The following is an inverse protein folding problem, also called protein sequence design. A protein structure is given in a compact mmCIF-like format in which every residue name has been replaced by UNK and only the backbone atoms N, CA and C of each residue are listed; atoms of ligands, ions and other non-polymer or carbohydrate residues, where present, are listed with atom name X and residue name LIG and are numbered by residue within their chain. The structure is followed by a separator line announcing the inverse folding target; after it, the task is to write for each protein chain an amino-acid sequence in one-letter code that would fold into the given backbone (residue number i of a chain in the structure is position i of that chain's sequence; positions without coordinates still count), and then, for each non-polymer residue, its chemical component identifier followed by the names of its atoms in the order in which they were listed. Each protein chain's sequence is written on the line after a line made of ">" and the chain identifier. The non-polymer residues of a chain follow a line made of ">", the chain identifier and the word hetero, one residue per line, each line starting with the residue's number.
data_IF_396577260313
#
_entry.id   IF_396577260313
#
_cell.length_a   1.000
_cell.length_b   1.000
_cell.length_c   1.000
_cell.angle_alpha   90.00
_cell.angle_beta   90.00
_cell.angle_gamma   90.00
#
_symmetry.space_group_name_H-M   'P 1'
#
loop_
_entity.id
_entity.type
_entity.pdbx_description
1 polymer ?
#
# COMPACT_ATOMS: atom_id res chain seq x y z
N UNK A 1 0.21 58.97 68.23
CA UNK A 1 1.05 58.61 67.15
C UNK A 1 -0.26 58.12 66.51
N UNK A 2 -1.03 58.99 65.96
CA UNK A 2 -1.33 59.41 64.02
C UNK A 2 -1.91 58.10 63.49
N UNK A 3 -2.78 58.08 62.91
CA UNK A 3 -3.73 59.36 62.07
C UNK A 3 -4.98 58.94 61.48
N UNK A 4 -5.72 59.88 61.12
CA UNK A 4 -7.06 59.84 61.00
C UNK A 4 -7.02 59.25 59.65
N UNK A 5 -7.74 59.03 58.55
CA UNK A 5 -8.72 59.36 57.52
C UNK A 5 -10.02 58.07 57.37
N UNK A 6 -11.18 58.88 57.41
CA UNK A 6 -12.54 59.16 56.80
C UNK A 6 -12.99 58.43 55.51
N UNK A 7 -13.92 58.17 55.34
CA UNK A 7 -14.69 58.23 54.16
C UNK A 7 -16.37 57.24 54.27
N UNK A 8 -17.70 58.15 53.57
CA UNK A 8 -18.44 57.45 53.96
C UNK A 8 -19.18 56.47 52.88
N UNK A 9 -20.06 55.91 52.56
CA UNK A 9 -21.09 54.68 52.40
C UNK A 9 -21.23 54.70 50.67
N UNK A 10 -22.24 53.58 50.31
CA UNK A 10 -22.24 53.66 48.94
C UNK A 10 -23.03 52.04 48.50
N UNK A 11 -24.25 52.39 48.22
CA UNK A 11 -25.25 50.97 47.76
C UNK A 11 -24.53 49.78 46.94
N UNK A 12 -25.11 48.78 47.09
CA UNK A 12 -24.79 47.98 45.83
C UNK A 12 -24.86 46.16 45.90
N UNK A 13 -26.68 46.09 45.93
CA UNK A 13 -26.99 44.69 45.51
C UNK A 13 -26.42 43.95 44.21
N UNK A 14 -26.55 42.78 43.58
CA UNK A 14 -26.68 41.52 44.40
C UNK A 14 -25.70 40.50 43.56
N UNK A 15 -26.25 39.37 44.25
CA UNK A 15 -26.00 38.09 44.00
C UNK A 15 -25.54 37.55 42.67
N UNK A 16 -24.43 36.63 42.19
CA UNK A 16 -24.35 35.86 41.00
C UNK A 16 -25.71 35.71 41.09
N UNK A 17 -25.94 35.79 39.65
CA UNK A 17 -27.42 34.83 38.64
C UNK A 17 -26.74 33.76 38.13
N UNK A 18 -27.03 32.84 38.70
CA UNK A 18 -26.93 31.14 37.82
C UNK A 18 -27.33 31.62 36.64
N UNK A 19 -27.10 31.41 35.61
CA UNK A 19 -27.65 31.39 34.33
C UNK A 19 -27.51 29.67 33.98
N UNK A 20 -29.25 29.04 34.30
CA UNK A 20 -29.64 27.49 34.28
C UNK A 20 -29.37 27.49 32.63
N UNK A 21 -28.51 26.77 32.08
CA UNK A 21 -28.24 26.37 30.39
C UNK A 21 -29.58 25.65 30.08
N UNK A 22 -30.90 26.30 29.76
CA UNK A 22 -31.88 25.30 29.18
C UNK A 22 -31.83 24.11 28.78
N UNK A 23 -32.31 23.11 29.12
CA UNK A 23 -31.96 22.08 28.67
C UNK A 23 -32.68 21.76 27.01
N UNK A 24 -31.63 21.58 26.38
CA UNK A 24 -30.97 21.26 24.81
C UNK A 24 -32.60 20.48 24.30
N UNK A 25 -33.54 20.66 23.90
CA UNK A 25 -34.08 19.67 23.13
C UNK A 25 -33.45 18.48 22.16
N UNK A 26 -34.27 17.04 22.52
CA UNK A 26 -33.84 16.33 21.56
C UNK A 26 -33.63 16.32 19.61
N UNK A 27 -34.27 17.26 19.55
CA UNK A 27 -34.14 17.42 18.07
C UNK A 27 -33.13 18.25 17.70
N UNK A 28 -32.60 19.07 18.88
CA UNK A 28 -30.64 19.41 18.75
C UNK A 28 -30.03 18.29 18.54
N UNK A 29 -30.16 17.67 19.48
CA UNK A 29 -28.96 16.62 19.05
C UNK A 29 -29.26 15.61 18.41
N UNK A 30 -30.32 15.27 17.61
CA UNK A 30 -30.34 15.23 16.77
C UNK A 30 -30.05 15.99 15.48
N UNK A 31 -30.48 16.45 15.01
CA UNK A 31 -29.95 17.56 14.02
C UNK A 31 -28.24 17.61 13.98
N UNK A 32 -27.41 17.81 15.35
CA UNK A 32 -26.00 18.00 14.85
C UNK A 32 -25.51 16.36 14.76
N UNK A 33 -26.10 15.28 15.15
CA UNK A 33 -25.92 14.15 15.04
C UNK A 33 -25.89 13.94 12.84
N UNK A 34 -26.84 14.27 12.60
CA UNK A 34 -27.58 14.23 11.26
C UNK A 34 -26.10 14.64 10.12
N UNK A 35 -25.99 15.98 10.92
CA UNK A 35 -24.93 16.47 9.79
C UNK A 35 -23.57 16.52 9.67
N UNK A 36 -23.73 15.73 10.56
CA UNK A 36 -22.26 15.32 10.83
C UNK A 36 -22.15 13.39 9.90
N UNK A 37 -23.09 12.68 10.09
CA UNK A 37 -23.31 11.38 9.80
C UNK A 37 -23.64 11.40 8.25
N UNK A 38 -24.44 12.09 7.57
CA UNK A 38 -24.45 12.54 6.08
C UNK A 38 -23.35 12.41 5.76
N UNK A 39 -22.47 14.00 5.81
CA UNK A 39 -21.75 13.84 4.55
C UNK A 39 -20.35 12.86 5.03
N UNK A 40 -20.32 12.25 6.42
CA UNK A 40 -19.09 10.98 6.60
C UNK A 40 -19.44 9.74 6.06
N UNK A 41 -21.02 9.67 5.89
CA UNK A 41 -21.61 8.24 4.79
C UNK A 41 -21.73 8.76 3.24
N UNK A 42 -21.57 10.04 3.16
CA UNK A 42 -21.44 10.31 1.20
C UNK A 42 -19.83 10.15 1.05
N UNK A 43 -19.04 10.70 1.79
CA UNK A 43 -17.84 10.44 1.46
C UNK A 43 -17.34 8.74 1.67
N UNK A 44 -17.64 7.80 2.56
CA UNK A 44 -17.59 6.53 2.32
C UNK A 44 -17.97 5.69 1.09
N UNK A 45 -19.43 6.07 0.56
CA UNK A 45 -19.80 6.28 -0.54
C UNK A 45 -19.05 6.87 -1.88
N UNK A 46 -18.76 7.47 -1.43
CA UNK A 46 -17.74 7.88 -3.10
C UNK A 46 -16.41 7.34 -2.97
N UNK A 47 -15.66 7.21 -1.74
CA UNK A 47 -14.44 6.79 -1.40
C UNK A 47 -14.57 4.72 -2.38
N UNK A 48 -15.62 4.31 -1.62
CA UNK A 48 -16.15 2.82 -2.02
C UNK A 48 -16.33 2.37 -3.97
N UNK A 49 -17.16 3.68 -4.48
CA UNK A 49 -17.72 3.87 -5.88
C UNK A 49 -16.38 4.12 -6.60
N UNK A 50 -15.23 5.44 -6.14
CA UNK A 50 -14.03 5.62 -6.35
C UNK A 50 -13.37 4.91 -6.56
N UNK A 51 -13.09 3.74 -6.12
CA UNK A 51 -12.49 2.90 -5.60
C UNK A 51 -10.71 3.25 -4.89
N UNK A 52 -10.75 4.28 -4.34
CA UNK A 52 -9.62 5.00 -3.74
C UNK A 52 -9.18 4.44 -2.94
N UNK A 53 -9.81 3.49 -2.09
CA UNK A 53 -9.42 2.16 -0.55
C UNK A 53 -8.36 1.08 -1.39
N UNK A 54 -9.14 0.63 -2.84
CA UNK A 54 -8.71 -0.24 -3.61
C UNK A 54 -6.73 0.47 -4.46
N UNK A 55 -6.59 1.43 -4.55
CA UNK A 55 -5.63 2.10 -5.07
C UNK A 55 -4.55 2.21 -4.23
N UNK A 56 -4.90 2.05 -2.68
CA UNK A 56 -4.02 1.62 -1.92
C UNK A 56 -3.93 0.69 -1.23
N UNK A 57 -4.44 -0.34 -1.77
CA UNK A 57 -4.11 -2.07 -1.34
C UNK A 57 -2.90 -2.33 -2.59
N UNK A 58 -3.49 -2.10 -4.04
CA UNK A 58 -2.49 -2.50 -4.56
C UNK A 58 -0.64 -2.38 -4.77
N UNK A 59 -0.29 -1.18 -3.87
CA UNK A 59 1.16 -0.58 -3.58
C UNK A 59 1.46 -0.99 -2.68
N UNK A 60 0.67 -2.36 -1.88
CA UNK A 60 1.12 -3.26 -0.49
C UNK A 60 0.92 -4.56 -0.56
N UNK A 61 1.04 -5.15 -1.71
CA UNK A 61 0.77 -6.76 -1.72
C UNK A 61 2.41 -6.56 -2.20
N UNK A 62 3.67 -6.54 -2.32
CA UNK A 62 5.14 -6.46 -2.29
C UNK A 62 5.64 -5.69 -1.44
N UNK A 63 5.74 -5.99 -0.39
CA UNK A 63 6.37 -5.29 1.01
C UNK A 63 7.94 -5.01 1.27
N UNK A 64 8.55 -4.99 2.16
CA UNK A 64 10.28 -5.05 1.92
C UNK A 64 10.63 -6.28 2.41
N UNK A 65 9.43 -7.10 3.13
CA UNK A 65 9.98 -8.55 3.61
C UNK A 65 9.54 -9.69 2.63
N UNK A 66 8.85 -9.29 1.36
CA UNK A 66 8.40 -10.60 0.31
C UNK A 66 10.01 -10.42 -0.37
N UNK A 67 10.59 -9.62 -0.29
CA UNK A 67 11.93 -9.57 -1.45
C UNK A 67 13.04 -10.77 -0.51
N UNK A 68 12.46 -11.21 0.58
CA UNK A 68 13.02 -12.17 1.27
C UNK A 68 12.67 -13.82 1.13
N UNK A 69 11.26 -13.98 0.94
CA UNK A 69 10.61 -14.87 0.24
C UNK A 69 10.30 -15.06 -1.33
N UNK A 70 11.59 -16.09 -1.20
CA UNK A 70 11.34 -16.61 -2.94
C UNK A 70 9.90 -16.68 -3.64
N UNK A 71 8.98 -17.37 -2.79
CA UNK A 71 7.75 -17.57 -3.17
C UNK A 71 7.33 -16.27 -3.97
N UNK A 72 6.79 -15.56 -2.85
CA UNK A 72 6.09 -14.30 -3.26
C UNK A 72 7.21 -13.74 -4.23
N UNK A 73 8.25 -13.54 -3.79
CA UNK A 73 9.28 -12.64 -5.06
C UNK A 73 9.24 -13.66 -6.51
N UNK A 74 9.09 -14.95 -6.72
CA UNK A 74 9.33 -14.94 -7.97
C UNK A 74 7.41 -15.08 -8.31
N UNK A 75 6.52 -14.95 -7.44
CA UNK A 75 5.14 -14.46 -7.92
C UNK A 75 5.38 -13.37 -8.38
N UNK A 76 5.63 -12.00 -7.44
CA UNK A 76 6.13 -10.66 -8.12
C UNK A 76 6.56 -10.22 -9.70
N UNK A 77 7.63 -11.50 -9.66
CA UNK A 77 9.02 -11.02 -10.99
C UNK A 77 7.60 -12.22 -12.29
N UNK A 78 6.79 -12.73 -12.03
CA UNK A 78 6.34 -13.17 -13.21
C UNK A 78 4.93 -12.69 -13.71
N UNK A 79 4.79 -11.55 -12.59
CA UNK A 79 3.97 -10.13 -13.65
C UNK A 79 4.64 -9.83 -13.91
N UNK A 80 5.89 -9.48 -13.55
CA UNK A 80 6.69 -8.30 -14.48
C UNK A 80 7.38 -8.41 -15.56
N UNK A 81 7.80 -9.74 -15.96
CA UNK A 81 8.05 -10.56 -16.92
C UNK A 81 7.23 -10.00 -18.60
N UNK A 82 5.75 -10.53 -17.95
CA UNK A 82 4.82 -10.34 -18.36
C UNK A 82 4.08 -8.99 -18.76
N UNK A 83 4.12 -7.76 -17.80
CA UNK A 83 3.95 -6.81 -17.89
C UNK A 83 4.95 -6.02 -18.86
N UNK A 84 6.21 -6.34 -18.97
CA UNK A 84 7.34 -5.99 -19.31
C UNK A 84 7.52 -6.31 -20.88
N UNK A 85 6.25 -7.46 -21.31
CA UNK A 85 6.89 -8.19 -22.49
C UNK A 85 8.43 -8.63 -22.78
N UNK A 86 9.27 -9.46 -21.61
CA UNK A 86 10.75 -9.71 -21.58
C UNK A 86 10.45 -11.22 -22.45
N UNK A 87 8.96 -11.65 -22.75
CA UNK A 87 9.17 -13.08 -23.15
C UNK A 87 7.34 -12.91 -23.27
N UNK A 88 6.99 -13.98 -24.68
CA UNK A 88 5.89 -13.80 -25.60
C UNK A 88 4.86 -15.30 -24.61
N UNK A 89 5.85 -15.72 -24.33
CA UNK A 89 5.28 -17.21 -23.20
C UNK A 89 4.43 -16.53 -22.46
N UNK A 90 3.13 -17.09 -21.88
CA UNK A 90 2.17 -16.56 -21.06
C UNK A 90 2.47 -17.20 -19.69
N UNK A 91 2.36 -16.27 -18.51
CA UNK A 91 2.54 -16.42 -17.27
C UNK A 91 3.07 -18.31 -16.82
N UNK A 92 1.74 -18.44 -16.97
CA UNK A 92 1.88 -20.19 -16.70
C UNK A 92 2.89 -21.07 -16.90
N UNK A 93 3.60 -20.94 -18.34
CA UNK A 93 4.60 -21.54 -19.00
C UNK A 93 5.97 -21.05 -18.04
N UNK A 94 5.80 -20.27 -18.02
CA UNK A 94 6.95 -19.51 -17.27
C UNK A 94 7.56 -20.34 -16.03
N UNK A 95 8.70 -20.93 -15.75
CA UNK A 95 9.60 -21.70 -14.62
C UNK A 95 10.55 -20.90 -14.14
N UNK A 96 10.66 -20.47 -12.64
CA UNK A 96 11.16 -19.87 -12.13
C UNK A 96 12.62 -20.22 -11.56
N UNK A 97 13.53 -20.45 -11.97
CA UNK A 97 14.62 -21.38 -10.62
C UNK A 97 15.53 -20.56 -10.47
N UNK A 98 15.83 -20.66 -8.82
CA UNK A 98 16.36 -20.00 -8.19
C UNK A 98 17.54 -21.07 -7.72
N UNK A 99 18.61 -19.83 -8.18
CA UNK A 99 19.77 -20.21 -7.44
C UNK A 99 20.41 -19.45 -6.50
N UNK A 100 20.48 -20.10 -5.45
CA UNK A 100 20.74 -19.83 -4.03
C UNK A 100 19.73 -20.33 -3.08
N UNK A 101 20.45 -20.02 -2.00
CA UNK A 101 19.04 -19.71 -0.71
C UNK A 101 18.32 -18.93 -0.37
N UNK A 102 17.46 -18.89 0.73
CA UNK A 102 16.60 -17.60 1.16
C UNK A 102 17.45 -16.71 2.04
N UNK A 103 18.27 -17.03 2.31
CA UNK A 103 19.66 -16.06 2.73
C UNK A 103 20.47 -15.76 1.80
N UNK A 104 20.85 -15.58 0.99
CA UNK A 104 21.76 -15.36 -0.10
C UNK A 104 20.60 -13.73 -0.65
N UNK A 105 21.50 -12.88 -0.31
CA UNK A 105 21.12 -11.20 -0.33
C UNK A 105 21.22 -11.36 -2.33
N UNK A 106 22.08 -11.54 -3.25
CA UNK A 106 22.12 -11.76 -4.45
C UNK A 106 22.03 -12.76 -5.34
N UNK A 107 20.45 -13.37 -4.96
CA UNK A 107 20.16 -15.05 -5.77
C UNK A 107 19.96 -14.21 -7.60
N UNK A 108 20.35 -15.16 -7.98
CA UNK A 108 20.52 -15.74 -9.29
C UNK A 108 19.20 -16.25 -9.47
N UNK A 109 18.08 -15.91 -10.40
CA UNK A 109 17.15 -16.03 -10.79
C UNK A 109 16.97 -17.17 -12.48
N UNK A 110 17.15 -18.18 -12.98
CA UNK A 110 16.39 -18.49 -14.61
C UNK A 110 15.27 -18.73 -15.06
N UNK A 111 14.60 -18.22 -15.89
CA UNK A 111 13.00 -17.86 -16.76
C UNK A 111 13.37 -19.19 -17.40
N UNK A 112 12.75 -19.77 -17.37
CA UNK A 112 12.76 -21.20 -18.15
C UNK A 112 10.91 -20.94 -18.87
N UNK A 113 11.38 -21.56 -20.12
CA UNK A 113 9.66 -21.29 -21.09
C UNK A 113 9.51 -23.17 -21.17
N UNK A 114 8.72 -23.19 -20.40
CA UNK A 114 7.86 -24.69 -20.92
C UNK A 114 7.25 -24.41 -22.45
N UNK A 115 7.47 -25.50 -23.39
CA UNK A 115 6.79 -25.74 -24.46
C UNK A 115 5.72 -27.08 -24.09
N UNK A 116 4.67 -27.69 -24.89
CA UNK A 116 3.99 -28.36 -24.95
C UNK A 116 2.62 -28.61 -23.81
N UNK A 117 2.08 -29.46 -23.81
CA UNK A 117 1.05 -29.75 -22.67
C UNK A 117 0.59 -28.47 -22.54
N UNK A 118 -0.14 -27.46 -23.51
CA UNK A 118 -0.96 -26.40 -23.36
C UNK A 118 -0.64 -25.16 -22.95
N UNK A 119 1.24 -25.08 -23.03
CA UNK A 119 1.87 -24.10 -23.84
C UNK A 119 2.65 -24.35 -25.07
N UNK A 120 3.00 -22.85 -25.84
CA UNK A 120 3.28 -22.45 -27.16
C UNK A 120 4.51 -23.52 -27.47
N UNK A 121 4.05 -24.28 -28.49
CA UNK A 121 5.74 -25.73 -28.70
C UNK A 121 4.72 -26.72 -29.34
N UNK A 122 5.46 -27.21 -30.16
CA UNK A 122 5.03 -28.75 -30.50
C UNK A 122 5.65 -29.74 -29.67
N UNK A 123 6.71 -29.66 -29.34
CA UNK A 123 7.46 -30.50 -28.53
C UNK A 123 7.81 -30.11 -27.00
N UNK A 124 7.35 -31.57 -25.99
CA UNK A 124 7.39 -30.57 -24.45
C UNK A 124 9.16 -30.68 -24.36
N UNK A 125 9.85 -29.35 -23.67
CA UNK A 125 10.70 -28.69 -23.29
C UNK A 125 10.64 -27.72 -22.36
N UNK A 126 11.86 -27.45 -21.09
CA UNK A 126 11.65 -26.28 -20.85
C UNK A 126 13.45 -25.34 -21.18
N UNK A 127 13.09 -24.83 -21.84
CA UNK A 127 14.18 -23.97 -22.37
C UNK A 127 14.50 -22.77 -21.41
N UNK A 128 15.72 -22.34 -21.46
CA UNK A 128 16.48 -21.18 -20.49
C UNK A 128 16.04 -19.93 -21.47
N UNK A 129 15.37 -19.17 -21.15
CA UNK A 129 14.86 -17.73 -21.68
C UNK A 129 15.62 -17.02 -21.70
N UNK A 130 15.98 -16.37 -19.77
CA UNK A 130 16.94 -15.60 -19.70
C UNK A 130 17.11 -15.61 -18.10
N UNK A 131 18.22 -14.79 -18.19
CA UNK A 131 18.68 -14.64 -16.52
C UNK A 131 17.92 -13.56 -15.68
N UNK A 132 17.95 -14.22 -14.45
CA UNK A 132 17.71 -12.32 -13.20
C UNK A 132 18.35 -12.66 -12.36
N UNK A 133 19.21 -11.26 -12.34
CA UNK A 133 19.73 -10.83 -10.85
C UNK A 133 18.99 -10.02 -9.74
N UNK A 134 18.77 -10.54 -8.77
CA UNK A 134 18.40 -9.69 -7.73
C UNK A 134 19.25 -9.16 -6.52
N UNK A 135 19.05 -8.29 -6.11
CA UNK A 135 19.84 -7.59 -5.08
C UNK A 135 18.54 -7.28 -4.32
N UNK A 136 18.30 -7.74 -3.11
CA UNK A 136 17.29 -8.04 -2.09
C UNK A 136 17.46 -6.73 -1.19
N UNK A 137 18.68 -6.44 -1.26
CA UNK A 137 19.24 -5.50 -0.36
C UNK A 137 19.18 -4.01 -0.83
N UNK A 138 19.42 -3.73 -2.19
CA UNK A 138 18.92 -2.37 -2.81
C UNK A 138 17.75 -2.80 -3.62
N UNK A 139 17.13 -3.82 -3.45
CA UNK A 139 15.76 -3.93 -4.10
C UNK A 139 15.79 -3.60 -5.65
N UNK A 140 16.86 -4.28 -6.42
CA UNK A 140 16.86 -4.10 -7.80
C UNK A 140 16.67 -5.72 -8.15
N UNK A 141 16.09 -5.43 -9.29
CA UNK A 141 16.29 -6.71 -10.41
C UNK A 141 17.10 -5.72 -11.97
N UNK A 142 17.84 -7.05 -12.27
CA UNK A 142 18.66 -6.67 -13.69
C UNK A 142 18.07 -8.00 -14.18
N UNK A 143 18.08 -7.83 -15.24
CA UNK A 143 17.74 -9.02 -16.38
C UNK A 143 18.75 -8.70 -17.62
N UNK A 144 19.13 -10.33 -18.12
CA UNK A 144 19.26 -9.85 -19.37
C UNK A 144 18.27 -10.32 -20.67
N UNK A 145 16.79 -10.69 -20.25
CA UNK A 145 16.24 -10.86 -21.38
C UNK A 145 16.33 -9.75 -22.96
N UNK A 146 16.51 -10.35 -23.89
CA UNK A 146 16.88 -9.55 -25.23
C UNK A 146 18.17 -9.22 -25.49
N UNK A 147 18.91 -9.67 -24.43
CA UNK A 147 20.66 -9.04 -24.84
C UNK A 147 21.32 -10.60 -23.83
N UNK A 148 21.16 -11.25 -24.30
CA UNK A 148 21.95 -12.33 -23.31
C UNK A 148 23.37 -11.83 -22.94
N UNK A 149 23.50 -12.42 -21.41
CA UNK A 149 24.79 -12.00 -21.07
C UNK A 149 25.11 -10.57 -20.87
N UNK A 150 23.83 -9.50 -20.91
CA UNK A 150 24.30 -8.32 -20.54
C UNK A 150 23.10 -7.76 -19.67
N UNK A 151 23.10 -7.89 -18.79
CA UNK A 151 22.30 -7.36 -17.46
C UNK A 151 21.88 -6.07 -17.31
N UNK A 152 20.61 -5.71 -17.67
CA UNK A 152 20.09 -4.08 -17.49
C UNK A 152 18.94 -4.29 -16.43
N UNK A 153 18.85 -2.87 -15.90
CA UNK A 153 17.77 -2.57 -14.62
C UNK A 153 16.82 -2.83 -14.87
N UNK A 154 15.70 -3.85 -13.95
CA UNK A 154 14.12 -4.12 -14.80
C UNK A 154 13.42 -3.06 -13.61
N UNK A 155 12.86 -2.50 -14.20
CA UNK A 155 11.76 -1.36 -13.60
C UNK A 155 10.88 -2.33 -12.39
N UNK A 156 10.73 -2.23 -11.18
CA UNK A 156 9.75 -2.79 -10.55
C UNK A 156 8.37 -2.19 -10.13
#
# INVERSE_FOLDING_TARGET
>A
MTDEKSASPRLGRPAAKGTRKPPRSFKQLLLRRLVVVIPAFLLMVVAVRTGLLDMSYDKITFGKLSWFDNTALVEHLRLVVVRDNLTDLPRHCLVFVVDGSADNNTPTMDVLGRHGNGCPGTTSSADKLFSLKIDRSERTVQTDAGTPGTFHNLPL
#
